data_IF_650227156272
#
_entry.id   IF_650227156272
#
_cell.length_a   1.000
_cell.length_b   1.000
_cell.length_c   1.000
_cell.angle_alpha   90.00
_cell.angle_beta   90.00
_cell.angle_gamma   90.00
#
_symmetry.space_group_name_H-M   'P 1'
#
loop_
_entity.id
_entity.type
_entity.pdbx_description
1 polymer ?
#
# COMPACT_ATOMS: atom_id res chain seq x y z
N UNK A 1 -19.70 -20.18 -6.67
CA UNK A 1 -19.68 -21.42 -5.85
C UNK A 1 -18.47 -21.95 -6.14
N UNK A 2 -17.34 -22.35 -5.93
CA UNK A 2 -16.35 -23.28 -6.32
C UNK A 2 -16.15 -24.37 -6.93
N UNK A 3 -16.08 -24.37 -7.77
CA UNK A 3 -16.14 -26.15 -8.49
C UNK A 3 -15.80 -27.03 -7.50
N UNK A 4 -16.93 -27.82 -7.38
CA UNK A 4 -16.65 -29.25 -7.25
C UNK A 4 -15.21 -29.64 -7.45
N UNK A 5 -13.85 -29.68 -7.15
CA UNK A 5 -12.97 -30.46 -7.20
C UNK A 5 -13.03 -32.22 -6.80
N UNK A 6 -13.35 -32.71 -8.10
CA UNK A 6 -13.33 -34.51 -8.05
C UNK A 6 -11.87 -34.57 -8.30
N UNK A 7 -11.66 -35.67 -7.17
CA UNK A 7 -10.18 -36.39 -6.72
C UNK A 7 -10.60 -37.61 -7.19
N UNK A 8 -9.68 -37.97 -7.76
CA UNK A 8 -9.81 -39.55 -8.60
C UNK A 8 -9.41 -40.33 -7.92
N UNK A 9 -10.03 -41.46 -7.27
CA UNK A 9 -9.86 -42.56 -6.23
C UNK A 9 -9.75 -44.24 -7.19
N UNK A 10 -8.07 -44.17 -6.93
CA UNK A 10 -7.61 -45.14 -8.01
C UNK A 10 -7.73 -46.66 -7.67
N UNK A 11 -8.72 -46.87 -6.00
CA UNK A 11 -8.94 -47.96 -5.90
C UNK A 11 -10.26 -48.10 -6.61
N UNK A 12 -11.07 -47.50 -7.05
CA UNK A 12 -12.19 -47.61 -7.40
C UNK A 12 -12.61 -47.01 -9.04
N UNK A 13 -11.52 -46.54 -9.07
CA UNK A 13 -12.06 -46.18 -10.35
C UNK A 13 -12.69 -44.61 -10.77
N UNK A 14 -12.71 -44.43 -9.72
CA UNK A 14 -14.06 -43.32 -9.66
C UNK A 14 -13.60 -41.97 -9.53
N UNK A 15 -14.28 -41.34 -9.61
CA UNK A 15 -14.06 -39.63 -9.60
C UNK A 15 -15.26 -39.41 -8.00
N UNK A 16 -14.30 -39.11 -7.06
CA UNK A 16 -15.50 -39.10 -6.04
C UNK A 16 -14.90 -37.68 -5.63
N UNK A 17 -16.53 -36.82 -5.12
CA UNK A 17 -16.69 -35.44 -5.04
C UNK A 17 -15.40 -35.29 -3.80
N UNK A 18 -14.81 -34.44 -3.07
CA UNK A 18 -14.24 -33.95 -2.28
C UNK A 18 -14.38 -32.73 -2.03
N UNK A 19 -15.45 -32.83 -0.98
CA UNK A 19 -15.90 -31.59 0.14
C UNK A 19 -15.09 -30.74 1.07
N UNK A 20 -14.28 -30.27 0.65
CA UNK A 20 -13.02 -29.85 1.53
C UNK A 20 -13.57 -28.18 1.05
N UNK A 21 -13.41 -27.70 2.74
CA UNK A 21 -14.22 -25.86 2.72
C UNK A 21 -12.58 -25.66 2.79
N UNK A 22 -12.80 -23.80 2.50
CA UNK A 22 -11.79 -23.33 1.82
C UNK A 22 -10.62 -23.46 3.10
N UNK A 23 -10.92 -23.41 4.53
CA UNK A 23 -10.40 -23.12 5.93
C UNK A 23 -9.31 -24.35 5.93
N UNK A 24 -9.66 -25.73 5.27
CA UNK A 24 -9.97 -26.91 5.61
C UNK A 24 -8.02 -27.18 4.76
N UNK A 25 -8.82 -26.37 3.38
CA UNK A 25 -7.18 -26.71 2.23
C UNK A 25 -6.39 -25.19 2.79
N UNK A 26 -6.87 -24.28 2.91
CA UNK A 26 -5.77 -23.85 3.73
C UNK A 26 -4.61 -24.09 4.85
N UNK A 27 -5.14 -25.09 5.99
CA UNK A 27 -4.74 -25.53 6.79
C UNK A 27 -3.86 -27.05 6.38
N UNK A 28 -4.37 -27.63 5.03
CA UNK A 28 -3.58 -28.47 4.44
C UNK A 28 -1.95 -27.92 3.89
N UNK A 29 -2.38 -27.26 3.47
CA UNK A 29 -1.61 -26.75 2.55
C UNK A 29 -0.62 -25.85 3.27
N UNK A 30 -1.05 -25.55 4.44
CA UNK A 30 -0.17 -24.70 5.38
C UNK A 30 0.94 -26.19 6.02
N UNK A 31 -0.04 -27.40 6.38
CA UNK A 31 1.11 -28.04 6.67
C UNK A 31 1.59 -28.61 5.96
N UNK A 32 1.59 -29.13 4.73
CA UNK A 32 2.21 -29.62 3.43
C UNK A 32 3.10 -28.50 3.61
N UNK A 33 3.48 -27.09 3.59
CA UNK A 33 4.44 -26.69 3.42
C UNK A 33 5.31 -26.70 4.86
N UNK A 34 4.95 -26.72 6.04
CA UNK A 34 5.73 -27.30 6.87
C UNK A 34 6.28 -28.09 7.44
N UNK A 35 5.79 -29.36 6.86
CA UNK A 35 6.38 -30.78 6.58
C UNK A 35 7.16 -30.81 5.63
N UNK A 36 7.27 -29.99 4.26
CA UNK A 36 8.51 -30.11 3.15
C UNK A 36 9.21 -29.56 4.23
N UNK A 37 9.25 -28.18 5.12
CA UNK A 37 10.24 -27.59 5.06
C UNK A 37 11.50 -27.93 5.97
N UNK A 38 10.41 -28.62 6.82
CA UNK A 38 11.04 -29.55 8.44
C UNK A 38 11.52 -31.16 8.05
N UNK A 39 11.26 -31.07 6.57
CA UNK A 39 12.01 -32.70 6.20
C UNK A 39 13.42 -32.40 6.38
N UNK A 40 14.06 -33.84 6.24
CA UNK A 40 15.65 -33.72 5.86
C UNK A 40 15.82 -33.22 4.68
N UNK A 41 17.20 -32.43 4.53
CA UNK A 41 17.58 -32.16 2.94
C UNK A 41 17.55 -33.56 2.15
N UNK A 42 17.36 -33.74 0.72
CA UNK A 42 17.73 -34.68 0.05
C UNK A 42 18.70 -35.17 -0.26
N UNK A 43 19.96 -34.22 -0.08
CA UNK A 43 21.27 -34.41 -0.31
C UNK A 43 21.91 -34.39 1.39
N UNK A 44 21.94 -35.88 1.86
CA UNK A 44 22.70 -35.32 3.02
C UNK A 44 23.98 -35.97 3.41
N UNK A 45 24.94 -36.43 1.96
CA UNK A 45 26.09 -36.41 2.22
C UNK A 45 26.70 -35.15 2.30
N UNK A 46 25.88 -33.63 1.61
CA UNK A 46 26.13 -32.31 1.74
C UNK A 46 25.97 -31.58 2.97
N UNK A 47 24.69 -31.92 3.25
CA UNK A 47 23.91 -31.16 4.63
C UNK A 47 23.73 -32.39 5.83
N UNK A 48 24.72 -32.64 6.25
CA UNK A 48 24.25 -33.88 6.85
C UNK A 48 23.53 -33.48 8.88
N UNK A 49 22.14 -34.08 8.54
CA UNK A 49 21.52 -33.41 9.89
C UNK A 49 20.66 -32.50 9.45
N UNK A 50 20.58 -31.60 8.39
CA UNK A 50 20.35 -30.47 8.52
C UNK A 50 18.58 -30.88 7.11
N UNK A 51 17.57 -29.84 7.72
CA UNK A 51 16.56 -30.12 7.08
C UNK A 51 16.65 -28.61 5.65
N UNK A 52 15.35 -29.07 5.23
CA UNK A 52 15.60 -27.76 3.62
C UNK A 52 15.31 -26.47 4.20
N UNK A 53 14.51 -26.34 5.38
CA UNK A 53 14.90 -25.24 5.73
C UNK A 53 16.36 -24.53 6.95
N UNK A 54 16.57 -25.47 7.15
CA UNK A 54 17.97 -25.06 8.03
C UNK A 54 19.34 -25.41 7.19
N UNK A 55 18.88 -25.46 5.61
CA UNK A 55 20.14 -25.53 4.86
C UNK A 55 19.61 -24.35 4.14
N UNK A 56 18.31 -23.65 3.65
CA UNK A 56 17.99 -22.16 3.23
C UNK A 56 19.22 -21.59 4.16
N UNK A 57 18.70 -21.51 5.55
CA UNK A 57 19.15 -20.46 6.48
C UNK A 57 20.36 -20.31 6.96
N UNK A 58 20.59 -21.33 6.71
CA UNK A 58 22.30 -21.63 6.98
C UNK A 58 23.29 -21.15 5.98
N UNK A 59 23.08 -21.13 4.48
CA UNK A 59 23.92 -21.18 3.26
C UNK A 59 23.18 -20.28 2.57
N UNK A 60 21.99 -19.07 3.18
CA UNK A 60 21.69 -17.71 2.57
C UNK A 60 22.63 -17.16 1.97
N UNK A 61 23.26 -16.22 0.94
CA UNK A 61 23.97 -15.26 0.79
C UNK A 61 23.96 -14.76 1.34
N UNK A 62 25.41 -14.18 1.90
CA UNK A 62 25.36 -13.15 3.24
C UNK A 62 25.25 -12.09 2.86
N UNK A 63 25.33 -11.48 1.12
CA UNK A 63 25.33 -10.35 0.54
C UNK A 63 24.31 -10.20 -0.10
N UNK A 64 23.27 -10.71 0.08
CA UNK A 64 21.88 -10.01 -0.50
C UNK A 64 21.17 -9.14 0.33
N UNK A 65 21.20 -8.32 -0.45
CA UNK A 65 20.22 -7.15 0.58
C UNK A 65 18.97 -7.60 0.60
N UNK A 66 18.47 -7.07 2.02
CA UNK A 66 16.97 -7.09 2.00
C UNK A 66 15.87 -6.31 1.11
N UNK A 67 15.37 -7.27 0.57
CA UNK A 67 14.22 -6.57 -0.40
C UNK A 67 13.20 -5.70 0.22
N UNK A 68 13.41 -4.90 -0.52
CA UNK A 68 12.52 -3.71 -0.38
C UNK A 68 10.72 -4.00 -0.23
N UNK A 69 9.85 -3.79 0.69
CA UNK A 69 9.02 -4.11 0.76
C UNK A 69 8.09 -3.66 0.08
N UNK A 70 8.24 -2.60 -0.85
CA UNK A 70 7.06 -1.70 -1.83
C UNK A 70 7.42 -2.83 -2.77
N UNK A 71 8.42 -3.06 -3.19
CA UNK A 71 8.62 -3.51 -4.17
C UNK A 71 8.24 -4.96 -3.91
N UNK A 72 8.28 -5.51 -3.00
CA UNK A 72 8.64 -7.20 -2.93
C UNK A 72 6.65 -7.27 -3.44
N UNK A 73 5.84 -6.29 -2.52
CA UNK A 73 4.21 -6.52 -2.60
C UNK A 73 3.77 -6.24 -3.77
N UNK A 74 4.75 -5.34 -4.98
CA UNK A 74 3.92 -5.20 -6.54
C UNK A 74 4.40 -6.30 -6.73
N UNK A 75 5.21 -7.88 -6.46
CA UNK A 75 5.06 -8.88 -6.93
C UNK A 75 4.13 -9.73 -6.47
N UNK A 76 3.89 -10.17 -5.13
CA UNK A 76 3.15 -10.92 -4.93
C UNK A 76 2.01 -10.47 -4.05
N UNK A 77 2.04 -9.26 -3.14
CA UNK A 77 0.74 -8.55 -3.31
C UNK A 77 -0.60 -8.42 -4.15
N UNK A 78 -1.77 -8.26 -3.39
CA UNK A 78 -3.11 -7.77 -4.28
C UNK A 78 -2.47 -6.55 -4.91
N UNK A 79 -3.74 -6.09 -6.22
CA UNK A 79 -3.14 -4.99 -7.25
C UNK A 79 -4.99 -4.31 -6.84
N UNK A 80 -5.21 -3.19 -6.13
CA UNK A 80 -6.46 -2.62 -6.42
C UNK A 80 -5.85 -0.93 -7.36
N UNK A 81 -6.80 -0.91 -8.35
CA UNK A 81 -6.62 0.98 -8.66
C UNK A 81 -8.03 1.39 -8.23
N UNK A 82 -7.13 2.50 -7.67
CA UNK A 82 -8.13 3.47 -7.00
C UNK A 82 -7.47 5.20 -7.30
N UNK A 83 -7.96 5.98 -6.40
CA UNK A 83 -7.80 7.27 -6.50
C UNK A 83 -7.53 7.72 -5.15
N UNK A 84 -6.35 9.08 -6.00
CA UNK A 84 -6.14 9.97 -4.42
C UNK A 84 -7.14 10.97 -3.91
N UNK A 85 -8.14 10.95 -3.27
CA UNK A 85 -8.98 11.61 -2.53
C UNK A 85 -8.57 12.90 -1.63
N UNK A 86 -9.17 14.10 -2.17
CA UNK A 86 -8.95 15.21 -1.34
C UNK A 86 -7.73 15.36 -1.43
N UNK A 87 -6.85 14.93 -1.67
CA UNK A 87 -4.88 15.17 -1.73
C UNK A 87 -4.47 14.40 -0.21
N UNK A 88 -5.20 13.71 0.40
CA UNK A 88 -5.05 13.32 1.85
C UNK A 88 -4.62 11.62 1.52
N UNK A 89 -5.66 10.95 1.23
CA UNK A 89 -5.67 9.14 1.28
C UNK A 89 -6.62 9.01 -0.17
N UNK A 90 -6.31 7.32 -0.10
CA UNK A 90 -6.65 6.57 -1.28
C UNK A 90 -7.76 5.93 -0.11
N UNK A 91 -8.39 4.85 -1.20
CA UNK A 91 -9.56 3.90 -0.33
C UNK A 91 -9.23 2.80 -1.34
N UNK A 92 -9.06 1.49 -0.36
CA UNK A 92 -9.06 0.75 -0.48
C UNK A 92 -10.38 -0.02 0.42
N UNK A 93 -10.70 -1.32 -0.05
CA UNK A 93 -11.78 -1.94 0.28
C UNK A 93 -12.86 -1.17 1.31
N UNK A 94 -12.68 -0.04 1.38
CA UNK A 94 -13.61 0.53 1.75
C UNK A 94 -12.97 1.17 3.06
N UNK A 95 -11.81 1.35 2.72
CA UNK A 95 -11.18 1.80 4.07
C UNK A 95 -10.30 2.57 3.38
N UNK A 96 -9.85 3.99 4.68
CA UNK A 96 -9.08 4.97 4.20
C UNK A 96 -7.57 4.67 4.44
N UNK A 97 -6.59 5.12 3.46
CA UNK A 97 -5.44 5.03 3.90
C UNK A 97 -4.71 6.33 3.66
N UNK A 98 -4.26 7.08 4.74
CA UNK A 98 -3.45 8.09 4.74
C UNK A 98 -1.92 8.40 3.47
N UNK A 99 -1.60 9.28 2.98
CA UNK A 99 -0.73 9.61 2.39
C UNK A 99 0.51 9.91 3.45
N UNK A 100 1.46 9.57 3.65
CA UNK A 100 2.19 10.37 5.05
C UNK A 100 3.12 11.38 4.66
N UNK A 101 3.01 12.39 3.61
CA UNK A 101 3.21 13.68 3.23
C UNK A 101 2.40 14.19 1.91
N UNK A 102 2.02 15.61 2.42
CA UNK A 102 1.65 16.36 1.47
C UNK A 102 1.94 16.56 0.06
N UNK A 103 3.79 16.63 0.19
CA UNK A 103 4.60 16.81 -0.71
C UNK A 103 4.19 16.01 -2.46
N UNK A 104 3.81 14.61 -1.69
CA UNK A 104 3.80 13.50 -2.71
C UNK A 104 2.55 13.98 -3.65
N UNK A 105 1.80 14.57 -3.22
CA UNK A 105 0.95 14.83 -4.55
C UNK A 105 1.56 15.44 -5.68
N UNK A 106 2.97 16.53 -5.45
CA UNK A 106 4.02 17.31 -6.08
C UNK A 106 4.34 16.09 -7.20
N UNK A 107 4.32 14.83 -6.92
CA UNK A 107 4.87 13.32 -7.77
C UNK A 107 4.31 13.12 -8.44
N UNK A 108 2.89 13.23 -8.18
CA UNK A 108 2.01 12.66 -9.08
C UNK A 108 2.15 13.29 -10.82
N UNK A 109 1.30 12.46 -11.58
CA UNK A 109 1.13 13.04 -13.04
C UNK A 109 0.45 14.04 -13.18
N UNK A 110 0.40 15.42 -13.61
CA UNK A 110 -0.49 16.45 -13.74
C UNK A 110 -2.31 16.06 -14.15
N UNK A 111 -3.23 16.20 -13.25
CA UNK A 111 -4.45 16.06 -13.06
C UNK A 111 -4.48 14.53 -13.51
N UNK A 112 -3.86 14.11 -12.86
CA UNK A 112 -4.05 12.53 -12.62
C UNK A 112 -4.01 12.11 -11.34
N UNK A 113 -5.00 11.50 -10.76
CA UNK A 113 -4.66 10.88 -9.36
C UNK A 113 -5.22 9.61 -9.12
N UNK A 114 -5.27 9.01 -10.32
CA UNK A 114 -5.36 7.74 -10.57
C UNK A 114 -3.87 6.50 -10.40
N UNK A 115 -4.10 5.42 -9.17
CA UNK A 115 -2.97 4.98 -8.34
C UNK A 115 -3.53 3.34 -8.64
N UNK A 116 -2.48 2.91 -8.51
CA UNK A 116 -2.06 1.45 -8.25
C UNK A 116 -2.22 1.49 -6.52
N UNK A 117 -2.53 0.72 -6.13
CA UNK A 117 -2.45 -0.05 -4.52
C UNK A 117 -1.81 -1.25 -4.53
N UNK A 118 -0.86 -1.30 -3.92
CA UNK A 118 -0.41 -2.71 -4.03
C UNK A 118 -0.26 -3.56 -2.24
N UNK A 119 -1.04 -4.84 -1.55
CA UNK A 119 -0.81 -4.53 -0.45
C UNK A 119 -1.19 -6.23 -0.58
N UNK A 120 -0.90 -6.50 0.79
CA UNK A 120 -1.07 -7.89 1.33
C UNK A 120 -1.49 -8.13 2.52
N UNK A 121 -2.71 -8.96 2.74
CA UNK A 121 -3.52 -8.66 3.82
C UNK A 121 -2.64 -9.52 5.37
N UNK A 122 -2.86 -9.00 6.40
CA UNK A 122 -2.38 -10.00 7.30
C UNK A 122 -3.24 -11.66 7.70
N UNK A 123 -2.58 -12.12 8.17
CA UNK A 123 -3.39 -13.36 9.03
C UNK A 123 -4.71 -13.34 9.15
N UNK A 124 -5.46 -12.19 9.45
CA UNK A 124 -6.78 -11.78 9.85
C UNK A 124 -7.26 -11.44 9.04
N UNK A 125 -6.56 -11.27 7.67
CA UNK A 125 -7.54 -10.40 6.60
C UNK A 125 -7.02 -8.86 6.70
N UNK A 126 -6.52 -8.11 8.00
CA UNK A 126 -6.47 -6.73 8.00
C UNK A 126 -5.42 -6.28 6.70
N UNK A 127 -5.74 -4.93 6.36
CA UNK A 127 -4.06 -4.61 5.67
C UNK A 127 -3.64 -3.55 6.40
N UNK A 128 -2.65 -3.91 6.86
CA UNK A 128 -2.26 -2.20 7.89
C UNK A 128 -1.24 -1.30 6.98
N UNK A 129 -0.68 -1.72 5.72
CA UNK A 129 -0.23 -0.61 4.97
C UNK A 129 -0.40 -0.67 3.17
N UNK A 130 -0.93 -0.34 2.32
CA UNK A 130 -0.50 -0.23 1.36
C UNK A 130 0.46 0.87 0.45
N UNK A 131 1.30 0.30 -0.91
CA UNK A 131 2.18 0.84 -1.46
C UNK A 131 1.36 1.58 -3.01
N UNK A 132 1.81 2.51 -2.82
CA UNK A 132 0.82 3.23 -3.83
C UNK A 132 2.11 3.36 -4.88
N UNK A 133 1.36 2.77 -6.05
CA UNK A 133 2.80 3.11 -7.42
C UNK A 133 1.93 4.10 -8.52
N UNK A 134 2.36 4.85 -9.34
CA UNK A 134 1.60 5.42 -10.79
C UNK A 134 2.26 5.08 -11.86
N UNK A 135 2.33 4.58 -13.10
CA UNK A 135 2.90 4.54 -14.26
C UNK A 135 4.12 3.61 -13.80
N UNK A 136 3.75 2.58 -12.90
CA UNK A 136 5.35 1.90 -12.44
C UNK A 136 5.68 2.47 -11.57
N UNK A 137 5.73 3.58 -11.33
CA UNK A 137 6.85 4.44 -10.16
C UNK A 137 6.35 4.45 -8.91
N UNK A 138 7.40 4.11 -7.66
CA UNK A 138 6.67 3.95 -6.74
C UNK A 138 6.64 5.78 -6.20
N UNK A 139 5.29 5.68 -5.41
CA UNK A 139 4.90 6.99 -4.55
C UNK A 139 5.23 7.00 -3.06
N UNK A 140 4.59 6.11 -2.49
CA UNK A 140 4.61 6.26 -1.06
C UNK A 140 3.88 4.75 -0.93
N UNK A 141 4.09 4.66 0.91
CA UNK A 141 3.82 3.94 1.25
C UNK A 141 2.40 4.50 2.44
N UNK A 142 1.26 3.79 2.06
CA UNK A 142 0.06 4.80 2.90
C UNK A 142 -0.25 3.71 3.91
N UNK A 143 -0.65 4.16 5.16
CA UNK A 143 -1.19 3.93 6.59
C UNK A 143 -2.63 3.81 6.68
N UNK A 144 -3.30 2.79 7.23
CA UNK A 144 -4.70 3.04 7.40
C UNK A 144 -5.24 4.04 8.52
N UNK A 145 -5.95 4.50 8.40
CA UNK A 145 -6.58 5.75 8.98
C UNK A 145 -7.59 5.06 10.29
N UNK A 146 -6.93 4.86 10.90
CA UNK A 146 -7.43 4.78 12.40
C UNK A 146 -9.17 5.59 12.32
N UNK A 147 -9.82 4.35 12.35
CA UNK A 147 -11.66 5.23 12.72
C UNK A 147 -11.73 5.29 14.12
N UNK A 148 -12.95 6.25 14.58
CA UNK A 148 -12.75 6.78 15.82
C UNK A 148 -14.75 7.11 15.92
N UNK A 149 -14.77 6.69 16.91
CA UNK A 149 -16.11 6.98 17.54
C UNK A 149 -16.35 8.88 17.59
N UNK A 150 -17.35 9.52 16.63
CA UNK A 150 -17.41 10.82 16.48
C UNK A 150 -18.08 11.69 17.26
N UNK A 151 -19.00 10.85 18.30
CA UNK A 151 -19.75 10.85 19.38
C UNK A 151 -18.56 10.96 20.24
N UNK A 152 -18.77 12.45 20.93
CA UNK A 152 -17.80 13.12 22.21
C UNK A 152 -18.27 12.64 23.21
N UNK A 153 -19.04 11.97 23.71
CA UNK A 153 -20.30 11.67 25.12
C UNK A 153 -19.40 9.94 24.59
N UNK A 154 -19.19 9.34 23.58
CA UNK A 154 -19.07 7.58 23.68
C UNK A 154 -17.17 7.67 23.67
N UNK A 155 -16.60 8.61 23.16
CA UNK A 155 -15.41 8.18 23.44
C UNK A 155 -14.53 7.87 24.35
N UNK A 156 -13.75 6.98 23.51
CA UNK A 156 -12.90 6.39 24.43
C UNK A 156 -11.09 6.74 24.36
N UNK A 157 -10.63 6.71 25.27
CA UNK A 157 -9.18 7.43 25.21
C UNK A 157 -7.95 7.02 23.83
N UNK A 158 -8.54 5.81 23.19
CA UNK A 158 -8.01 5.15 21.87
C UNK A 158 -8.73 6.46 21.07
N UNK A 159 -10.01 6.69 20.73
CA UNK A 159 -10.92 7.16 19.77
C UNK A 159 -10.06 8.51 19.77
N UNK A 160 -10.14 9.17 21.20
CA UNK A 160 -8.79 10.48 21.26
C UNK A 160 -8.29 11.04 20.65
N UNK A 161 -6.75 9.68 20.75
CA UNK A 161 -5.71 9.71 20.24
C UNK A 161 -5.47 9.39 18.93
N UNK A 162 -6.38 8.73 18.05
CA UNK A 162 -7.10 8.71 16.64
C UNK A 162 -7.18 10.04 16.53
N UNK A 163 -8.20 10.96 16.83
CA UNK A 163 -8.71 11.97 16.46
C UNK A 163 -7.42 12.98 16.51
N UNK A 164 -6.66 13.13 17.44
CA UNK A 164 -5.58 13.96 17.72
C UNK A 164 -4.71 13.66 16.61
N UNK A 165 -4.12 12.22 16.31
CA UNK A 165 -3.67 12.37 14.75
C UNK A 165 -4.02 12.73 13.55
N UNK A 166 -5.09 12.35 13.78
CA UNK A 166 -5.89 12.86 12.14
C UNK A 166 -5.96 14.49 12.43
N UNK A 167 -6.32 14.68 13.10
CA UNK A 167 -6.64 16.57 13.22
C UNK A 167 -5.10 17.54 13.14
N UNK A 168 -4.01 16.48 13.32
CA UNK A 168 -2.65 16.97 13.48
C UNK A 168 -2.00 17.04 12.20
N UNK A 169 -2.33 15.60 11.21
CA UNK A 169 -2.15 15.46 9.71
C UNK A 169 -2.87 16.45 9.01
N UNK A 170 -4.37 16.79 9.35
CA UNK A 170 -4.94 17.64 8.47
C UNK A 170 -4.33 18.75 8.87
N UNK A 171 -3.85 19.04 10.05
CA UNK A 171 -3.46 20.69 9.98
C UNK A 171 -2.00 21.09 9.36
N UNK A 172 -0.85 19.96 9.06
CA UNK A 172 -0.47 19.58 8.07
C UNK A 172 -0.49 19.89 6.96
N UNK A 173 -1.20 19.44 6.14
CA UNK A 173 -1.97 19.65 5.10
C UNK A 173 -2.38 21.06 4.71
N UNK A 174 -3.00 21.17 5.64
CA UNK A 174 -3.87 22.78 5.72
C UNK A 174 -2.80 23.70 5.58
N UNK A 175 -1.57 23.40 6.50
CA UNK A 175 -0.32 24.73 6.65
C UNK A 175 0.67 24.69 5.10
N UNK A 176 0.12 23.51 4.72
CA UNK A 176 1.38 22.90 3.44
C UNK A 176 0.47 23.83 2.25
N UNK A 177 -0.83 23.75 2.00
CA UNK A 177 -1.67 24.32 0.74
C UNK A 177 -1.78 25.98 1.57
N UNK A 178 -1.68 26.08 2.57
CA UNK A 178 -1.68 28.08 2.59
C UNK A 178 -0.09 28.74 2.37
N UNK A 179 0.99 27.70 2.36
CA UNK A 179 2.30 28.09 2.17
C UNK A 179 2.33 28.20 0.51
N UNK A 180 1.75 27.26 -0.14
CA UNK A 180 1.64 27.35 -1.77
C UNK A 180 0.13 28.32 -1.73
N UNK A 181 0.83 29.37 -2.21
CA UNK A 181 -0.21 30.45 -2.02
C UNK A 181 -1.07 30.49 -3.85
N UNK A 182 -1.80 29.39 -3.67
CA UNK A 182 -2.32 28.92 -5.10
C UNK A 182 -3.67 30.91 -5.23
N UNK A 183 -3.06 31.63 -6.03
CA UNK A 183 -3.88 32.61 -6.05
C UNK A 183 -5.18 32.27 -6.94
N UNK A 184 -5.89 32.33 -6.27
CA UNK A 184 -7.35 32.01 -6.62
C UNK A 184 -7.89 33.05 -7.58
N UNK A 185 -7.29 33.18 -8.91
CA UNK A 185 -7.46 34.04 -9.62
C UNK A 185 -9.20 34.16 -10.12
N UNK A 186 -9.66 34.63 -9.20
CA UNK A 186 -10.94 34.56 -9.29
C UNK A 186 -11.43 35.57 -11.01
N UNK A 187 -11.49 35.37 -12.22
CA UNK A 187 -11.86 35.85 -12.90
C UNK A 187 -13.26 36.06 -12.97
N UNK A 188 -13.72 37.18 -12.85
CA UNK A 188 -15.24 37.09 -12.77
C UNK A 188 -15.12 37.62 -14.22
N UNK A 189 -16.42 36.97 -14.98
CA UNK A 189 -16.71 38.00 -16.29
C UNK A 189 -17.07 39.01 -16.46
N UNK A 190 -16.44 40.09 -17.00
CA UNK A 190 -16.78 41.74 -16.51
C UNK A 190 -15.31 43.03 -16.50
N UNK A 191 -14.97 42.17 -15.62
CA UNK A 191 -13.42 42.92 -15.22
C UNK A 191 -12.25 41.83 -16.07
N UNK A 192 -12.03 42.62 -17.34
CA UNK A 192 -11.11 42.52 -17.96
C UNK A 192 -10.30 43.84 -17.33
N UNK A 193 -9.04 44.47 -16.84
CA UNK A 193 -9.04 46.17 -17.05
C UNK A 193 -8.01 45.41 -18.36
N UNK A 194 -8.10 46.72 -19.08
CA UNK A 194 -7.24 47.23 -19.96
C UNK A 194 -5.96 46.92 -19.93
N UNK A 195 -5.21 46.22 -20.62
CA UNK A 195 -3.89 45.69 -20.71
C UNK A 195 -2.87 47.18 -20.25
N UNK A 196 -2.69 47.19 -19.13
CA UNK A 196 -0.92 47.80 -18.92
C UNK A 196 -0.08 46.71 -19.30
N UNK A 197 0.96 47.20 -19.93
CA UNK A 197 1.65 46.42 -20.46
C UNK A 197 3.14 46.62 -19.60
N UNK A 198 3.68 45.07 -19.10
CA UNK A 198 4.68 45.59 -17.79
C UNK A 198 5.66 46.56 -18.35
N UNK A 199 6.21 47.38 -17.70
CA UNK A 199 7.02 48.62 -17.84
C UNK A 199 8.21 47.40 -17.17
N UNK A 200 9.13 46.71 -18.30
CA UNK A 200 10.48 46.05 -18.40
C UNK A 200 11.13 46.95 -17.72
N UNK A 201 11.36 46.62 -16.35
CA UNK A 201 12.59 47.54 -15.73
C UNK A 201 13.98 46.66 -15.76
N UNK A 202 14.47 47.43 -16.59
CA UNK A 202 15.73 47.22 -16.99
C UNK A 202 16.86 47.34 -15.71
N UNK A 203 17.27 45.86 -15.66
CA UNK A 203 18.94 46.23 -14.78
C UNK A 203 19.64 46.55 -15.23
N UNK A 204 19.77 47.45 -14.21
CA UNK A 204 21.61 48.15 -14.30
C UNK A 204 22.08 47.40 -14.42
N UNK A 205 23.50 47.44 -14.67
CA UNK A 205 24.39 46.49 -15.17
C UNK A 205 25.81 47.26 -13.82
N UNK A 206 26.01 45.43 -13.17
CA UNK A 206 27.15 45.82 -11.78
C UNK A 206 28.37 46.31 -12.72
N UNK A 207 28.49 47.93 -11.56
CA UNK A 207 29.80 48.36 -11.84
C UNK A 207 31.03 47.29 -11.30
N UNK A 208 32.35 47.51 -11.97
CA UNK A 208 33.45 47.10 -12.22
C UNK A 208 34.01 46.62 -10.94
#
# INVERSE_FOLDING_TARGET
>A
RPKEEKVYDEFNNTYKEATYTYEQLVADDIRAIHEYNNALHPNQKLYPGLTRWGVLCRYQNPDLAPVDKALLYRFIGEEVRTSIRRSKYCRVHYEDYALPSPELIGRLAPNDYTVEAYYLPDEQGNVPEVYIYQHGAYIATCRRIEAYNEATAEQTERDREAYAEQAKYNAQFDAMMAREKICKVRLLPGDVPAHEEPEIVEAAPAAP
#
